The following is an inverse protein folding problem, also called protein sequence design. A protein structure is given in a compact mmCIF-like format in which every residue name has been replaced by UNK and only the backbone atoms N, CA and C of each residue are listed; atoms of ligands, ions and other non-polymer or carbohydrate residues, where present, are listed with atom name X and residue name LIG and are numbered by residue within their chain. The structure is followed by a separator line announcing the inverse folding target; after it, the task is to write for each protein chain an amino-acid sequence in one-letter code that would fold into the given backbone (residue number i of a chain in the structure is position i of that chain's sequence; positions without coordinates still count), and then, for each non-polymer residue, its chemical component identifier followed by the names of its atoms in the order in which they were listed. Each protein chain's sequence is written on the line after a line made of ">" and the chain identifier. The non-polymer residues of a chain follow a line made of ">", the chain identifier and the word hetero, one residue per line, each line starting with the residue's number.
data_IF_370156592570
#
_entry.id   IF_370156592570
#
_cell.length_a   1.000
_cell.length_b   1.000
_cell.length_c   1.000
_cell.angle_alpha   90.00
_cell.angle_beta   90.00
_cell.angle_gamma   90.00
#
_symmetry.space_group_name_H-M   'P 1'
#
loop_
_entity.id
_entity.type
_entity.pdbx_description
1 polymer ?
#
# COMPACT_ATOMS: atom_id res chain seq x y z
N UNK A 1 -23.20 5.50 -12.84
CA UNK A 1 -23.20 6.03 -11.03
C UNK A 1 -22.03 6.98 -11.93
N UNK A 2 -21.60 8.02 -11.21
CA UNK A 2 -20.27 8.80 -11.18
C UNK A 2 -19.48 8.57 -10.57
N UNK A 3 -18.09 8.37 -11.10
CA UNK A 3 -16.87 8.28 -10.47
C UNK A 3 -16.54 9.24 -9.82
N UNK A 4 -15.77 9.35 -8.64
CA UNK A 4 -15.24 10.55 -7.86
C UNK A 4 -13.77 10.22 -7.81
N UNK A 5 -12.79 11.38 -7.59
CA UNK A 5 -11.33 11.28 -7.56
C UNK A 5 -11.00 10.61 -5.75
N UNK A 6 -10.23 9.65 -5.82
CA UNK A 6 -9.99 9.42 -3.93
C UNK A 6 -8.26 9.69 -4.01
N UNK A 7 -7.58 9.63 -3.07
CA UNK A 7 -6.03 9.80 -2.60
C UNK A 7 -6.22 8.82 -1.55
N UNK A 8 -5.42 7.85 -1.73
CA UNK A 8 -5.18 7.31 -0.73
C UNK A 8 -3.86 7.00 -0.21
N UNK A 9 -3.24 7.35 0.77
CA UNK A 9 -2.09 7.33 1.90
C UNK A 9 -1.51 6.03 2.09
N UNK A 10 -0.99 5.26 1.92
CA UNK A 10 -0.31 4.49 2.40
C UNK A 10 1.57 4.37 3.19
N UNK A 11 1.33 3.85 4.72
CA UNK A 11 2.59 4.06 5.10
C UNK A 11 2.43 2.64 5.31
N UNK A 12 4.69 2.71 5.13
CA UNK A 12 4.48 1.03 5.03
C UNK A 12 5.86 1.14 6.27
N UNK A 13 5.76 0.60 6.78
CA UNK A 13 7.17 0.25 8.06
C UNK A 13 7.80 -0.64 7.14
N UNK A 14 9.33 -0.49 6.89
CA UNK A 14 10.31 -1.26 6.41
C UNK A 14 11.25 -1.99 7.58
N UNK A 15 10.94 -2.84 7.57
CA UNK A 15 11.23 -4.28 8.15
C UNK A 15 12.87 -4.87 8.16
N UNK A 16 13.83 -4.45 8.61
CA UNK A 16 15.03 -5.26 8.51
C UNK A 16 15.43 -6.60 9.45
N UNK A 17 15.25 -7.66 8.81
CA UNK A 17 15.75 -9.02 9.96
C UNK A 17 16.90 -9.26 10.71
N UNK A 18 16.04 -9.27 12.19
CA UNK A 18 17.29 -9.22 13.04
C UNK A 18 17.58 -7.77 13.90
N UNK A 19 17.06 -6.82 13.10
CA UNK A 19 17.26 -5.02 13.24
C UNK A 19 16.27 -4.70 13.61
N UNK A 20 14.54 -5.50 13.49
CA UNK A 20 13.53 -4.06 13.45
C UNK A 20 13.28 -3.17 12.71
N UNK A 21 12.51 -2.18 12.63
CA UNK A 21 11.97 -1.41 12.04
C UNK A 21 13.19 -0.01 11.53
N UNK A 22 13.41 -0.43 10.51
CA UNK A 22 14.39 0.69 9.64
C UNK A 22 14.30 1.68 9.30
N UNK A 23 12.65 2.33 8.73
CA UNK A 23 12.62 2.85 8.46
C UNK A 23 11.12 3.27 7.95
N UNK A 24 10.04 4.30 7.45
CA UNK A 24 9.15 4.07 7.04
C UNK A 24 9.06 5.01 6.10
N UNK A 25 8.41 4.66 5.12
CA UNK A 25 7.82 4.92 3.47
C UNK A 25 6.86 5.33 3.72
N UNK A 26 6.87 6.67 2.89
CA UNK A 26 4.83 6.89 2.50
C UNK A 26 4.74 6.50 0.97
N UNK A 27 3.64 6.50 0.45
CA UNK A 27 3.33 6.13 -0.92
C UNK A 27 1.56 6.89 -0.62
N UNK A 28 1.89 7.92 -2.00
CA UNK A 28 0.39 8.64 -2.18
C UNK A 28 -0.23 8.20 -3.91
N UNK A 29 -1.71 7.17 -3.76
CA UNK A 29 -1.91 7.11 -4.98
C UNK A 29 -3.18 7.77 -5.15
N UNK A 30 -3.81 8.26 -6.09
CA UNK A 30 -4.74 9.12 -6.98
C UNK A 30 -5.69 7.75 -7.86
N UNK A 31 -6.69 7.68 -7.55
CA UNK A 31 -7.51 6.68 -8.68
C UNK A 31 -9.13 7.67 -7.97
N UNK A 32 -9.96 6.85 -9.49
CA UNK A 32 -10.94 6.99 -9.36
C UNK A 32 -11.99 5.93 -9.03
N UNK A 33 -12.95 6.18 -8.12
CA UNK A 33 -14.11 5.24 -7.36
C UNK A 33 -15.43 5.58 -7.43
N UNK A 34 -16.63 4.47 -7.14
CA UNK A 34 -17.61 4.73 -7.66
C UNK A 34 -18.36 5.30 -5.74
N UNK A 35 -17.79 4.88 -5.08
CA UNK A 35 -18.08 5.37 -3.30
C UNK A 35 -16.56 5.21 -2.51
N UNK A 36 -16.71 5.96 -1.28
CA UNK A 36 -15.84 5.73 -0.16
C UNK A 36 -15.37 4.18 -0.12
N UNK A 37 -16.30 3.11 0.01
CA UNK A 37 -15.94 1.92 0.55
C UNK A 37 -15.27 1.35 -0.85
N UNK A 38 -15.54 1.45 -1.83
CA UNK A 38 -15.09 0.65 -3.27
C UNK A 38 -13.54 1.36 -2.67
N UNK A 39 -13.30 2.78 -2.96
CA UNK A 39 -12.17 3.56 -2.40
C UNK A 39 -11.29 2.80 -1.79
N UNK A 40 -11.38 2.53 -0.61
CA UNK A 40 -10.81 1.57 0.45
C UNK A 40 -10.61 0.75 -0.12
N UNK A 41 -11.77 -0.46 -0.02
CA UNK A 41 -11.14 -1.89 -0.47
C UNK A 41 -9.94 -1.58 -1.58
N UNK A 42 -10.00 -0.74 -2.71
CA UNK A 42 -8.68 -0.89 -3.67
C UNK A 42 -7.39 -0.22 -3.03
N UNK A 43 -7.83 0.84 -2.23
CA UNK A 43 -6.65 1.32 -1.69
C UNK A 43 -6.21 -0.05 -0.85
N UNK A 44 -6.87 -0.68 0.38
CA UNK A 44 -6.09 -2.17 0.67
C UNK A 44 -5.60 -2.97 -0.51
N UNK A 45 -6.03 -3.27 -1.52
CA UNK A 45 -5.41 -4.45 -2.52
C UNK A 45 -3.76 -4.09 -2.76
N UNK A 46 -4.07 -2.55 -2.67
CA UNK A 46 -2.52 -2.07 -3.33
C UNK A 46 -1.60 -1.82 -2.52
N UNK A 47 -2.01 -1.64 -1.12
CA UNK A 47 -1.29 -1.71 -0.33
C UNK A 47 -1.04 -3.48 0.49
N UNK A 48 -1.46 -4.13 -0.19
CA UNK A 48 -1.10 -5.86 0.05
C UNK A 48 -0.03 -6.16 -1.34
N UNK A 49 -0.95 -5.81 -2.40
CA UNK A 49 0.33 -6.01 -3.49
C UNK A 49 1.72 -5.63 -3.50
N UNK A 50 1.62 -4.36 -2.96
CA UNK A 50 3.40 -3.17 -2.39
C UNK A 50 3.70 -4.02 -1.69
N UNK A 51 3.05 -4.73 -0.64
CA UNK A 51 4.06 -5.51 0.70
C UNK A 51 4.48 -7.38 0.11
N UNK A 52 3.60 -7.60 -0.30
CA UNK A 52 4.53 -9.06 -1.34
C UNK A 52 5.69 -8.73 -2.26
N UNK A 53 5.43 -7.62 -2.91
CA UNK A 53 6.18 -7.44 -3.71
C UNK A 53 7.86 -6.76 -2.41
N UNK A 54 7.38 -6.77 -1.75
CA UNK A 54 8.81 -6.57 -0.41
C UNK A 54 9.15 -7.58 0.00
N UNK A 55 8.00 -8.67 0.35
CA UNK A 55 8.70 -9.75 1.07
C UNK A 55 9.40 -11.10 0.04
N UNK A 56 9.19 -10.68 -1.38
CA UNK A 56 9.74 -11.41 -2.16
C UNK A 56 10.98 -11.02 -2.39
N UNK A 57 10.93 -9.52 -2.43
CA UNK A 57 12.91 -9.43 -2.50
C UNK A 57 13.84 -9.55 -2.03
N UNK A 58 12.93 -9.44 -0.31
CA UNK A 58 13.63 -9.89 1.00
C UNK A 58 13.69 -12.10 0.91
N UNK A 59 13.19 -11.96 0.22
CA UNK A 59 13.16 -13.52 0.39
C UNK A 59 15.13 -14.30 -0.13
N UNK A 60 15.48 -14.51 1.32
CA UNK A 60 17.31 -14.77 0.70
C UNK A 60 17.64 -16.22 0.38
N UNK A 61 16.60 -16.32 -0.84
CA UNK A 61 16.74 -17.40 -1.84
C UNK A 61 17.62 -18.62 -1.65
#
# INVERSE_FOLDING_TARGET
>A
MMKQWYQAEIRWAVMEQGQGLREWKDSVYFFMSESPDAAFQYALEIGYRECEVHEEDLDPA
#
